data_IF_004752179231
#
_entry.id   IF_004752179231
#
_cell.length_a   1.000
_cell.length_b   1.000
_cell.length_c   1.000
_cell.angle_alpha   90.00
_cell.angle_beta   90.00
_cell.angle_gamma   90.00
#
_symmetry.space_group_name_H-M   'P 1'
#
loop_
_entity.id
_entity.type
_entity.pdbx_description
1 polymer ?
#
# COMPACT_ATOMS: atom_id res chain seq x y z
N UNK A 1 -14.02 19.15 54.64
CA UNK A 1 -13.14 19.47 53.56
C UNK A 1 -12.49 18.31 52.85
N UNK A 2 -13.65 17.45 52.70
CA UNK A 2 -13.34 16.79 52.03
C UNK A 2 -13.44 15.96 50.79
N UNK A 3 -14.56 16.41 50.26
CA UNK A 3 -15.05 16.68 49.03
C UNK A 3 -14.19 17.38 47.41
N UNK A 4 -12.92 17.93 47.78
CA UNK A 4 -12.78 19.17 46.60
C UNK A 4 -11.48 18.06 46.27
N UNK A 5 -11.14 17.15 47.17
CA UNK A 5 -9.82 16.15 46.31
C UNK A 5 -10.12 14.87 45.03
N UNK A 6 -11.45 14.95 45.46
CA UNK A 6 -12.02 13.64 44.34
C UNK A 6 -11.86 14.28 43.15
N UNK A 7 -12.59 15.52 42.76
CA UNK A 7 -12.54 16.11 41.25
C UNK A 7 -11.43 16.30 40.48
N UNK A 8 -9.94 15.98 41.42
CA UNK A 8 -9.04 16.68 40.35
C UNK A 8 -8.33 15.82 39.92
N UNK A 9 -8.76 14.29 40.02
CA UNK A 9 -7.99 12.73 39.85
C UNK A 9 -8.95 11.76 38.20
N UNK A 10 -9.98 13.27 38.16
CA UNK A 10 -11.20 12.75 36.72
C UNK A 10 -10.53 13.10 35.29
N UNK A 11 -9.49 14.54 35.75
CA UNK A 11 -9.39 15.10 34.21
C UNK A 11 -7.79 14.82 33.85
N UNK A 12 -7.34 14.02 34.29
CA UNK A 12 -6.22 13.59 34.30
C UNK A 12 -5.89 12.04 33.46
N UNK A 13 -6.57 11.60 32.91
CA UNK A 13 -7.35 10.22 32.12
C UNK A 13 -7.53 10.53 30.98
N UNK A 14 -7.69 11.60 30.27
CA UNK A 14 -8.01 12.02 28.69
C UNK A 14 -7.09 12.40 27.71
N UNK A 15 -5.57 12.25 27.69
CA UNK A 15 -4.70 12.95 27.57
C UNK A 15 -3.88 11.76 26.56
N UNK A 16 -4.22 10.40 26.54
CA UNK A 16 -3.28 9.43 25.70
C UNK A 16 -4.52 8.71 24.50
N UNK A 17 -5.16 9.47 23.79
CA UNK A 17 -5.64 8.74 22.57
C UNK A 17 -4.48 9.60 21.33
N UNK A 18 -3.25 8.97 21.52
CA UNK A 18 -2.66 9.31 20.25
C UNK A 18 -3.46 8.51 19.55
N UNK A 19 -4.08 9.05 18.25
CA UNK A 19 -4.52 7.95 17.05
C UNK A 19 -3.56 7.74 16.24
N UNK A 20 -3.84 6.33 15.99
CA UNK A 20 -2.03 5.64 15.34
C UNK A 20 -2.20 6.46 13.64
N UNK A 21 -0.87 6.99 13.34
CA UNK A 21 -0.50 8.19 12.16
C UNK A 21 -1.06 6.75 10.96
N UNK A 22 -2.27 6.84 10.12
CA UNK A 22 -2.31 6.02 9.43
C UNK A 22 -0.90 6.81 8.13
N UNK A 23 -0.82 8.07 7.93
CA UNK A 23 -0.74 8.59 7.06
C UNK A 23 0.66 8.09 6.36
N UNK A 24 1.28 8.37 4.40
CA UNK A 24 2.24 8.19 4.30
C UNK A 24 2.18 7.04 3.59
N UNK A 25 3.16 6.05 2.59
CA UNK A 25 3.05 5.38 1.55
C UNK A 25 3.11 4.04 2.17
N UNK A 26 2.31 3.19 1.82
CA UNK A 26 1.60 1.78 2.05
C UNK A 26 1.73 1.15 0.76
N UNK A 27 2.16 -0.29 1.20
CA UNK A 27 3.18 -1.27 -0.09
C UNK A 27 2.37 -2.80 -0.28
N UNK A 28 1.08 -2.80 -0.99
CA UNK A 28 0.98 -4.14 -1.05
C UNK A 28 1.00 -5.05 -2.71
N UNK A 29 1.00 -6.12 -2.69
CA UNK A 29 1.11 -7.04 -3.61
C UNK A 29 0.09 -7.78 -3.63
N UNK A 30 -0.92 -8.09 -5.26
CA UNK A 30 -1.76 -8.83 -5.65
C UNK A 30 -1.07 -9.91 -5.91
N UNK A 31 -1.46 -10.58 -5.87
CA UNK A 31 -1.74 -12.34 -6.67
C UNK A 31 -2.62 -12.80 -7.65
N UNK A 32 -2.59 -13.15 -9.10
CA UNK A 32 -3.17 -12.60 -9.97
C UNK A 32 -2.68 -13.43 -10.80
N UNK A 33 -3.04 -14.90 -10.76
CA UNK A 33 -2.96 -16.05 -12.02
C UNK A 33 -1.64 -16.39 -11.69
N UNK A 34 -0.56 -16.26 -10.78
CA UNK A 34 0.66 -16.42 -10.68
C UNK A 34 1.57 -14.84 -10.84
N UNK A 35 1.31 -13.57 -11.38
CA UNK A 35 1.73 -12.38 -11.37
C UNK A 35 1.14 -11.82 -9.93
N UNK A 36 2.75 -11.82 -9.66
CA UNK A 36 2.88 -10.44 -8.50
C UNK A 36 2.22 -8.89 -9.61
N UNK A 37 1.20 -7.92 -8.93
CA UNK A 37 1.14 -6.71 -9.33
C UNK A 37 1.09 -5.85 -8.05
N UNK A 38 1.87 -4.95 -8.07
CA UNK A 38 2.12 -4.02 -6.76
C UNK A 38 1.22 -2.77 -6.80
N UNK A 39 0.94 -2.58 -5.47
CA UNK A 39 -0.19 -1.59 -5.36
C UNK A 39 0.61 -0.52 -4.33
N UNK A 40 0.50 1.00 -4.60
CA UNK A 40 1.23 1.47 -3.36
C UNK A 40 0.21 2.60 -3.09
N UNK A 41 -0.18 2.74 -1.70
CA UNK A 41 -1.34 3.75 -1.59
C UNK A 41 -0.59 4.69 -0.23
N UNK A 42 -1.07 6.01 -0.88
CA UNK A 42 -0.24 7.05 -0.50
C UNK A 42 -0.99 7.82 0.25
N UNK A 43 -1.35 7.97 1.18
CA UNK A 43 -2.79 8.28 2.13
C UNK A 43 -1.71 9.86 3.01
N UNK A 44 -2.19 10.66 2.62
CA UNK A 44 -2.40 12.19 3.77
C UNK A 44 -3.47 13.10 3.97
N UNK A 45 -2.86 13.96 4.99
CA UNK A 45 -3.84 14.69 5.72
C UNK A 45 -4.78 15.98 4.68
N UNK A 46 -5.96 15.83 4.89
CA UNK A 46 -7.03 16.61 4.03
C UNK A 46 -7.38 18.04 5.35
N UNK A 47 -7.88 18.99 4.69
CA UNK A 47 -8.58 19.78 5.24
C UNK A 47 -9.50 19.05 6.17
N UNK A 48 -10.70 18.31 5.68
CA UNK A 48 -11.43 17.38 6.10
C UNK A 48 -11.54 15.92 6.52
N UNK A 49 -9.96 15.34 6.84
CA UNK A 49 -10.01 14.16 7.50
C UNK A 49 -8.69 13.72 6.44
N UNK A 50 -8.58 12.64 5.69
CA UNK A 50 -7.42 12.00 5.14
C UNK A 50 -8.03 11.57 4.19
N UNK A 51 -7.12 12.09 2.77
CA UNK A 51 -7.42 11.26 1.73
C UNK A 51 -6.35 10.45 0.94
N UNK A 52 -6.23 9.64 -0.22
CA UNK A 52 -5.00 8.75 -0.34
C UNK A 52 -4.88 8.98 -1.85
N UNK A 53 -4.18 8.40 -2.74
CA UNK A 53 -3.96 8.45 -4.24
C UNK A 53 -3.70 6.74 -4.33
N UNK A 54 -3.72 5.90 -5.24
CA UNK A 54 -3.55 4.55 -5.47
C UNK A 54 -2.28 4.60 -6.70
N UNK A 55 -0.93 3.84 -6.77
CA UNK A 55 -0.07 3.59 -7.76
C UNK A 55 -0.20 2.31 -8.04
N UNK A 56 -0.03 2.34 -9.56
CA UNK A 56 0.09 0.52 -10.09
C UNK A 56 1.94 0.50 -10.74
N UNK A 57 2.96 0.51 -10.10
CA UNK A 57 4.29 0.80 -10.85
C UNK A 57 4.04 0.05 -11.92
N UNK A 58 3.72 -2.05 -12.05
CA UNK A 58 3.91 -2.41 -12.66
C UNK A 58 3.29 -2.53 -14.52
N UNK A 59 1.83 -1.41 -13.99
CA UNK A 59 0.87 -0.89 -14.95
C UNK A 59 1.09 0.38 -15.48
N UNK A 60 2.37 1.16 -15.13
CA UNK A 60 2.42 2.39 -14.92
C UNK A 60 1.89 3.79 -14.74
N UNK A 61 0.94 2.90 -14.27
CA UNK A 61 -0.49 4.12 -13.39
C UNK A 61 0.04 4.25 -12.06
N UNK A 62 0.28 5.84 -12.14
CA UNK A 62 0.31 6.84 -10.83
C UNK A 62 -0.81 8.07 -10.19
N UNK A 63 -0.79 8.05 -9.42
CA UNK A 63 -1.77 9.18 -8.49
C UNK A 63 -3.02 9.26 -8.68
N UNK A 64 -3.75 8.14 -9.09
CA UNK A 64 -4.73 7.84 -8.99
C UNK A 64 -5.72 7.65 -7.89
N UNK A 65 -6.64 9.39 -7.48
CA UNK A 65 -7.15 9.84 -6.37
C UNK A 65 -8.36 8.80 -5.84
N UNK A 66 -8.49 8.56 -4.91
CA UNK A 66 -9.29 7.87 -4.02
C UNK A 66 -10.72 8.60 -4.26
N UNK A 67 -12.01 7.58 -4.18
CA UNK A 67 -13.24 8.45 -3.78
C UNK A 67 -13.37 8.89 -2.52
N UNK A 68 -13.03 8.10 -1.35
CA UNK A 68 -12.58 8.60 -0.31
C UNK A 68 -12.10 7.56 0.60
N UNK A 69 -12.01 7.82 1.12
CA UNK A 69 -10.47 7.41 2.24
C UNK A 69 -11.28 7.58 4.04
N UNK A 70 -10.64 6.60 4.83
CA UNK A 70 -11.49 5.87 6.26
C UNK A 70 -10.23 5.85 7.20
N UNK A 71 -10.10 5.92 8.14
CA UNK A 71 -9.21 5.03 9.31
C UNK A 71 -9.89 5.47 10.81
N UNK A 72 -10.44 4.48 11.15
CA UNK A 72 -11.30 4.30 12.10
C UNK A 72 -10.98 3.15 12.38
N UNK A 73 -10.98 3.06 13.96
CA UNK A 73 -11.17 1.99 15.14
C UNK A 73 -9.53 0.67 14.69
N UNK A 74 -9.07 1.30 13.79
CA UNK A 74 -7.62 0.72 13.14
C UNK A 74 -8.12 0.33 12.07
N UNK A 75 -9.59 0.03 11.13
CA UNK A 75 -9.70 -0.22 10.17
C UNK A 75 -9.90 1.22 8.87
N UNK A 76 -8.60 0.56 7.94
CA UNK A 76 -8.74 1.60 7.25
C UNK A 76 -9.69 1.23 5.72
N UNK A 77 -10.07 1.89 5.12
CA UNK A 77 -11.13 1.82 3.86
C UNK A 77 -10.81 2.79 2.66
N UNK A 78 -10.50 2.03 1.97
CA UNK A 78 -9.96 3.48 0.69
C UNK A 78 -11.18 3.08 -0.58
N UNK A 79 -11.63 3.91 -1.27
CA UNK A 79 -12.99 3.46 -2.53
C UNK A 79 -12.43 4.00 -3.64
N UNK A 80 -12.40 3.53 -5.01
CA UNK A 80 -11.69 4.00 -6.07
C UNK A 80 -13.01 4.12 -6.80
N UNK A 81 -14.16 4.07 -7.18
CA UNK A 81 -15.46 3.90 -7.38
C UNK A 81 -15.38 4.11 -8.75
N UNK A 82 -14.51 5.07 -9.86
CA UNK A 82 -14.29 4.81 -10.88
C UNK A 82 -13.53 3.36 -11.48
N UNK A 83 -12.83 2.55 -10.87
CA UNK A 83 -12.23 1.64 -11.10
C UNK A 83 -12.96 0.35 -10.51
N UNK A 84 -13.94 0.27 -9.87
CA UNK A 84 -14.57 -0.53 -9.07
C UNK A 84 -13.63 -1.21 -7.71
N UNK A 85 -12.98 -0.25 -7.09
CA UNK A 85 -11.98 -1.08 -6.29
C UNK A 85 -12.19 -0.91 -4.77
N UNK A 86 -12.04 -1.47 -3.89
CA UNK A 86 -12.54 -1.07 -2.39
C UNK A 86 -10.99 -2.05 -1.87
N UNK A 87 -10.61 -1.19 -0.90
CA UNK A 87 -9.60 -1.75 -0.05
C UNK A 87 -10.30 -2.05 1.51
N UNK A 88 -10.10 -2.53 2.14
CA UNK A 88 -10.72 -2.68 3.52
C UNK A 88 -9.60 -3.50 4.33
N UNK A 89 -8.76 -2.73 6.01
CA UNK A 89 -7.94 -3.99 6.09
C UNK A 89 -7.43 -3.08 7.90
N UNK A 90 -6.99 -4.07 8.52
CA UNK A 90 -6.85 -3.57 9.77
C UNK A 90 -5.19 -3.48 10.10
N UNK A 91 -5.13 -2.31 10.90
CA UNK A 91 -3.84 -1.56 11.04
C UNK A 91 -3.39 -2.81 12.50
N UNK A 92 -2.02 -3.69 12.64
CA UNK A 92 -1.80 -4.54 13.60
C UNK A 92 -0.60 -3.72 14.20
N UNK A 93 -0.22 -4.27 15.24
CA UNK A 93 0.55 -3.51 16.01
C UNK A 93 1.88 -3.80 15.20
N UNK A 94 2.39 -4.83 14.78
CA UNK A 94 3.71 -4.61 13.70
C UNK A 94 3.70 -3.78 12.76
N UNK A 95 2.30 -2.23 12.56
CA UNK A 95 2.47 -1.31 11.40
C UNK A 95 2.29 -2.33 9.78
N UNK A 96 1.62 -3.43 10.17
CA UNK A 96 1.24 -4.06 8.54
C UNK A 96 -0.94 -4.07 8.66
N UNK A 97 -1.00 -3.45 7.17
CA UNK A 97 -2.29 -3.85 7.58
C UNK A 97 -2.37 -5.05 7.06
N UNK A 98 -3.61 -5.98 7.63
CA UNK A 98 -4.14 -6.85 7.53
C UNK A 98 -5.90 -6.81 5.98
N UNK A 99 -5.43 -6.95 5.19
CA UNK A 99 -6.55 -6.42 4.41
C UNK A 99 -7.30 -7.74 2.99
N UNK A 100 -8.20 -7.13 2.01
CA UNK A 100 -9.13 -7.53 1.26
C UNK A 100 -8.80 -6.58 0.37
N UNK A 101 -8.44 -6.51 -0.79
CA UNK A 101 -8.41 -5.59 -2.42
C UNK A 101 -9.29 -6.36 -3.31
N UNK A 102 -10.26 -5.54 -3.33
CA UNK A 102 -11.58 -6.04 -4.12
C UNK A 102 -12.00 -5.18 -5.47
N UNK A 103 -11.82 -5.65 -6.91
CA UNK A 103 -12.12 -5.03 -8.30
C UNK A 103 -12.99 -6.14 -8.62
N UNK A 104 -13.89 -5.50 -9.69
CA UNK A 104 -14.83 -6.01 -10.10
C UNK A 104 -15.58 -7.25 -9.66
N UNK A 105 -16.05 -7.19 -8.46
CA UNK A 105 -16.66 -8.42 -7.95
C UNK A 105 -15.81 -9.43 -7.54
N UNK A 106 -14.66 -9.38 -7.77
CA UNK A 106 -13.59 -9.95 -7.33
C UNK A 106 -12.53 -9.59 -6.15
N UNK A 107 -12.30 -11.03 -4.92
CA UNK A 107 -11.40 -10.35 -3.70
C UNK A 107 -10.50 -10.82 -3.43
N UNK A 108 -9.21 -10.02 -3.11
CA UNK A 108 -8.31 -10.62 -3.07
C UNK A 108 -7.56 -10.30 -1.96
N UNK A 109 -6.55 -11.16 -0.77
CA UNK A 109 -6.17 -11.31 0.02
C UNK A 109 -4.55 -10.10 -0.12
N UNK A 110 -4.68 -9.22 0.45
CA UNK A 110 -3.66 -8.09 0.39
C UNK A 110 -3.35 -7.00 1.55
N UNK A 111 -2.10 -7.64 2.11
CA UNK A 111 -1.55 -7.05 3.10
C UNK A 111 -0.99 -5.75 2.79
N UNK A 112 -0.77 -4.79 3.52
CA UNK A 112 0.04 -3.09 2.97
C UNK A 112 0.98 -3.25 4.59
N UNK A 113 2.04 -3.24 3.83
CA UNK A 113 3.50 -2.55 5.24
C UNK A 113 3.76 -1.27 4.19
N UNK A 114 4.70 -0.64 5.16
CA UNK A 114 5.64 0.81 5.06
C UNK A 114 6.72 -0.06 4.07
N UNK A 115 7.05 -1.11 3.77
CA UNK A 115 8.67 -1.19 3.20
C UNK A 115 8.19 -1.51 1.41
N UNK A 116 8.70 -1.47 0.89
CA UNK A 116 8.84 -1.62 -0.58
C UNK A 116 8.82 -2.63 -1.04
N UNK A 117 7.46 -3.04 -1.71
CA UNK A 117 7.98 -4.48 -2.75
C UNK A 117 8.81 -4.41 -3.64
N UNK A 118 9.63 -5.49 -3.96
CA UNK A 118 10.34 -5.69 -4.88
C UNK A 118 10.16 -6.24 -6.06
N UNK A 119 9.94 -5.63 -7.44
CA UNK A 119 9.68 -6.35 -8.56
C UNK A 119 10.17 -8.10 -8.40
N UNK A 120 9.32 -8.82 -8.33
CA UNK A 120 10.04 -9.74 -8.82
C UNK A 120 10.25 -10.86 -10.10
N UNK A 121 11.49 -10.59 -9.93
CA UNK A 121 11.74 -11.35 -11.61
C UNK A 121 11.42 -12.42 -12.06
N UNK A 122 11.08 -12.10 -12.87
CA UNK A 122 10.85 -13.61 -13.98
C UNK A 122 12.23 -14.41 -14.84
N UNK A 123 12.00 -15.18 -13.43
CA UNK A 123 12.93 -16.54 -13.83
C UNK A 123 12.32 -17.27 -15.57
N UNK A 124 13.03 -16.86 -16.43
CA UNK A 124 12.51 -17.16 -17.92
C UNK A 124 13.64 -18.62 -18.02
N UNK A 125 13.27 -19.60 -17.81
CA UNK A 125 14.15 -21.00 -17.98
C UNK A 125 14.81 -20.93 -19.56
N UNK A 126 14.22 -20.50 -20.20
CA UNK A 126 14.58 -20.18 -21.84
C UNK A 126 15.81 -19.37 -21.97
N UNK A 127 16.14 -18.19 -21.17
CA UNK A 127 17.03 -17.29 -21.03
C UNK A 127 18.60 -18.41 -20.97
N UNK A 128 19.45 -17.92 -21.98
CA UNK A 128 20.81 -19.37 -21.81
C UNK A 128 20.92 -18.01 -20.72
N UNK A 129 22.27 -19.12 -19.71
CA UNK A 129 23.27 -18.45 -18.73
C UNK A 129 23.90 -18.90 -19.40
N UNK A 130 25.02 -17.87 -18.84
CA UNK A 130 26.43 -17.59 -19.24
C UNK A 130 27.03 -18.73 -18.04
N UNK A 131 28.10 -19.76 -18.45
CA UNK A 131 28.78 -19.53 -20.15
C UNK A 131 28.12 -19.84 -20.80
N UNK A 132 27.79 -19.40 -22.23
CA UNK A 132 26.76 -19.79 -23.76
C UNK A 132 27.33 -21.17 -24.19
N UNK A 133 27.18 -21.90 -24.66
CA UNK A 133 27.84 -22.98 -25.36
C UNK A 133 27.60 -22.61 -26.95
N UNK A 134 27.65 -21.18 -27.14
CA UNK A 134 27.93 -20.53 -28.44
C UNK A 134 28.76 -19.25 -28.34
N UNK A 135 29.49 -19.14 -29.58
CA UNK A 135 30.26 -17.66 -29.13
C UNK A 135 29.05 -16.40 -29.41
N UNK A 136 29.22 -15.26 -28.57
CA UNK A 136 28.52 -14.46 -28.70
C UNK A 136 29.41 -12.96 -27.83
N UNK A 137 29.15 -11.93 -29.14
CA UNK A 137 29.98 -10.91 -29.39
C UNK A 137 29.29 -9.58 -29.20
N UNK A 138 29.21 -8.86 -28.52
CA UNK A 138 28.80 -7.63 -28.57
C UNK A 138 29.32 -6.36 -29.54
N UNK A 139 28.77 -6.42 -30.74
CA UNK A 139 28.83 -5.07 -32.03
C UNK A 139 28.07 -3.73 -31.70
N UNK A 140 29.13 -2.58 -30.91
CA UNK A 140 28.84 -1.44 -31.18
C UNK A 140 28.99 -1.18 -32.85
N UNK A 141 27.47 -0.48 -32.98
CA UNK A 141 27.94 0.93 -34.60
C UNK A 141 27.12 2.07 -34.28
N UNK A 142 27.87 2.69 -34.87
CA UNK A 142 27.71 4.28 -34.55
C UNK A 142 26.58 4.50 -35.65
N UNK A 143 25.28 4.99 -35.68
CA UNK A 143 24.44 5.87 -36.62
C UNK A 143 24.91 6.98 -36.72
N UNK A 144 25.49 7.22 -37.73
CA UNK A 144 25.15 8.53 -38.54
C UNK A 144 24.38 8.91 -39.13
N UNK A 145 23.37 10.31 -38.45
CA UNK A 145 22.40 10.87 -39.31
C UNK A 145 22.74 11.25 -40.56
#
# INVERSE_FOLDING_TARGET
MKTLSILFITILTSLLLKGQDITGQWNGALKVQGTQLRLVFNITKTENGIGSTMDSPDQGAKGIPATSTSFENSILKITISNLQIEYEGTLGKDNVIVGVFKQGGQSFPMNLSKEAIEKEKLVRPQEPVKPYPYYSEDITFENKK
#
